data_IF_357358395574
#
_entry.id   IF_357358395574
#
_cell.length_a   1.000
_cell.length_b   1.000
_cell.length_c   1.000
_cell.angle_alpha   90.00
_cell.angle_beta   90.00
_cell.angle_gamma   90.00
#
_symmetry.space_group_name_H-M   'P 1'
#
loop_
_entity.id
_entity.type
_entity.pdbx_description
1 polymer ?
#
# COMPACT_ATOMS: atom_id res chain seq x y z
N UNK A 1 -36.05 32.69 -58.39
CA UNK A 1 -35.42 33.91 -57.90
C UNK A 1 -35.73 33.40 -56.02
N UNK A 2 -35.88 32.16 -55.41
CA UNK A 2 -36.39 32.21 -54.29
C UNK A 2 -35.44 31.04 -53.08
N UNK A 3 -34.34 30.61 -54.09
CA UNK A 3 -33.23 29.41 -53.26
C UNK A 3 -32.05 30.07 -52.48
N UNK A 4 -32.07 31.27 -52.91
CA UNK A 4 -30.71 32.05 -51.85
C UNK A 4 -31.19 32.55 -50.47
N UNK A 5 -32.37 32.44 -49.99
CA UNK A 5 -32.51 32.96 -48.73
C UNK A 5 -32.49 31.68 -47.71
N UNK A 6 -33.09 30.48 -47.60
CA UNK A 6 -32.22 29.94 -47.08
C UNK A 6 -31.18 28.97 -46.71
N UNK A 7 -30.21 29.52 -47.44
CA UNK A 7 -28.82 28.86 -47.40
C UNK A 7 -28.11 29.95 -46.25
N UNK A 8 -28.37 31.11 -46.22
CA UNK A 8 -28.57 32.44 -45.17
C UNK A 8 -28.54 31.93 -43.68
N UNK A 9 -30.08 31.92 -44.01
CA UNK A 9 -30.23 31.37 -42.31
C UNK A 9 -30.10 29.78 -41.71
N UNK A 10 -29.28 28.82 -42.57
CA UNK A 10 -28.66 27.92 -41.76
C UNK A 10 -27.36 28.36 -41.74
N UNK A 11 -26.56 29.06 -42.47
CA UNK A 11 -25.15 29.05 -41.65
C UNK A 11 -25.02 30.39 -39.95
N UNK A 12 -26.52 30.67 -39.93
CA UNK A 12 -26.19 31.46 -38.62
C UNK A 12 -26.55 30.76 -37.30
N UNK A 13 -26.83 29.59 -37.17
CA UNK A 13 -27.16 28.77 -36.86
C UNK A 13 -25.86 27.55 -35.52
N UNK A 14 -24.91 27.44 -36.17
CA UNK A 14 -23.93 26.85 -35.86
C UNK A 14 -22.78 27.33 -34.75
N UNK A 15 -22.76 28.71 -34.65
CA UNK A 15 -21.89 29.77 -33.63
C UNK A 15 -22.83 30.09 -32.32
N UNK A 16 -22.68 28.87 -32.10
CA UNK A 16 -23.03 28.93 -30.34
C UNK A 16 -22.65 28.09 -29.37
N UNK A 17 -21.86 27.18 -29.57
CA UNK A 17 -21.29 26.63 -28.72
C UNK A 17 -20.15 25.80 -27.92
N UNK A 18 -19.70 27.77 -27.68
CA UNK A 18 -18.01 27.30 -27.05
C UNK A 18 -18.48 26.53 -25.45
N UNK A 19 -18.46 25.14 -25.45
CA UNK A 19 -18.65 24.85 -23.97
C UNK A 19 -16.99 24.77 -23.48
N UNK A 20 -17.04 25.90 -22.43
CA UNK A 20 -16.02 26.40 -21.70
C UNK A 20 -15.83 25.04 -20.50
N UNK A 21 -14.95 24.26 -21.20
CA UNK A 21 -14.77 23.38 -20.35
C UNK A 21 -13.95 23.89 -19.58
N UNK A 22 -14.65 24.43 -18.44
CA UNK A 22 -13.75 24.47 -17.19
C UNK A 22 -12.84 23.79 -16.65
N UNK A 23 -11.21 24.10 -17.28
CA UNK A 23 -10.24 23.67 -16.75
C UNK A 23 -10.38 23.75 -15.31
N UNK A 24 -10.34 22.40 -14.72
CA UNK A 24 -9.58 22.55 -13.33
C UNK A 24 -8.30 22.70 -13.52
N UNK A 25 -8.02 24.05 -12.31
CA UNK A 25 -6.44 24.33 -12.91
C UNK A 25 -6.41 24.45 -11.54
N UNK A 26 -5.30 23.73 -11.15
CA UNK A 26 -4.59 23.38 -9.68
C UNK A 26 -4.27 24.87 -8.71
N UNK A 27 -4.54 26.06 -9.78
CA UNK A 27 -4.00 26.99 -8.85
C UNK A 27 -5.19 27.86 -8.24
N UNK A 28 -6.16 26.63 -7.89
CA UNK A 28 -7.27 27.93 -6.88
C UNK A 28 -6.29 27.50 -5.35
N UNK A 29 -5.86 28.54 -5.54
CA UNK A 29 -5.44 29.02 -3.80
C UNK A 29 -6.11 28.35 -2.95
N UNK A 30 -5.73 27.12 -2.48
CA UNK A 30 -6.64 26.61 -1.36
C UNK A 30 -6.84 27.38 0.08
N UNK A 31 -7.81 27.92 0.64
CA UNK A 31 -7.94 29.11 1.72
C UNK A 31 -7.59 28.64 2.79
N UNK A 32 -6.73 29.42 3.44
CA UNK A 32 -5.19 29.46 4.50
C UNK A 32 -5.48 28.29 5.46
N UNK A 33 -6.80 27.61 5.61
CA UNK A 33 -7.05 26.66 6.64
C UNK A 33 -7.38 25.12 5.63
N UNK A 34 -6.94 25.55 4.74
CA UNK A 34 -6.92 23.87 3.90
C UNK A 34 -5.21 23.67 4.01
N UNK A 35 -4.19 24.54 4.23
CA UNK A 35 -2.79 24.11 4.22
C UNK A 35 -2.04 23.63 5.83
N UNK A 36 -3.69 23.99 6.79
CA UNK A 36 -3.06 23.86 8.22
C UNK A 36 -3.35 21.82 8.12
N UNK A 37 -2.69 21.54 8.54
CA UNK A 37 -3.30 19.82 9.48
C UNK A 37 -3.46 20.16 10.25
N UNK A 38 -5.15 19.52 10.66
CA UNK A 38 -5.87 19.46 11.83
C UNK A 38 -5.25 19.16 13.23
N UNK A 39 -5.43 19.56 13.97
CA UNK A 39 -4.47 19.31 15.53
C UNK A 39 -4.19 17.76 15.43
N UNK A 40 -5.63 17.40 14.83
CA UNK A 40 -5.42 15.56 15.81
C UNK A 40 -4.46 15.21 14.40
N UNK A 41 -3.98 15.23 13.30
CA UNK A 41 -3.26 15.22 12.57
C UNK A 41 -1.71 15.21 12.74
N UNK A 42 -1.43 16.22 13.33
CA UNK A 42 -0.03 17.04 13.56
C UNK A 42 0.99 15.68 14.13
N UNK A 43 0.60 14.90 14.65
CA UNK A 43 1.41 13.46 15.40
C UNK A 43 0.98 12.74 14.57
N UNK A 44 0.31 12.88 13.52
CA UNK A 44 -0.08 11.18 12.53
C UNK A 44 1.41 11.68 10.96
N UNK A 45 1.98 11.82 11.33
CA UNK A 45 3.52 11.87 10.55
C UNK A 45 4.12 10.17 10.07
N UNK A 46 4.85 10.49 8.78
CA UNK A 46 5.57 9.24 8.67
C UNK A 46 7.05 9.58 9.04
N UNK A 47 7.62 9.39 9.84
CA UNK A 47 9.29 9.64 9.86
C UNK A 47 9.93 8.75 9.18
N UNK A 48 10.31 9.21 8.09
CA UNK A 48 11.35 8.22 7.41
C UNK A 48 12.77 8.03 8.27
N UNK A 49 12.85 7.24 9.03
CA UNK A 49 14.18 6.41 9.82
C UNK A 49 14.84 5.37 9.04
N UNK A 50 15.58 5.82 7.83
CA UNK A 50 16.46 5.37 6.59
C UNK A 50 18.06 4.59 8.02
N UNK A 51 18.21 3.39 7.31
CA UNK A 51 19.59 2.91 8.46
C UNK A 51 19.06 3.04 9.96
N UNK A 52 18.22 2.61 10.45
CA UNK A 52 18.08 2.54 11.55
C UNK A 52 17.98 0.74 11.65
N UNK A 53 18.49 0.15 12.67
CA UNK A 53 18.50 -1.49 12.67
C UNK A 53 16.78 -2.00 13.57
N UNK A 54 16.57 -3.00 12.77
CA UNK A 54 15.23 -3.50 13.54
C UNK A 54 15.85 -4.15 15.12
N UNK A 55 14.74 -4.40 15.58
CA UNK A 55 14.22 -5.12 16.69
C UNK A 55 14.66 -6.57 16.17
N UNK A 56 16.04 -7.30 16.31
CA UNK A 56 15.73 -8.82 15.64
C UNK A 56 15.27 -9.31 16.83
N UNK A 57 15.39 -8.85 18.25
CA UNK A 57 14.81 -10.19 18.98
C UNK A 57 13.90 -10.06 19.64
N UNK A 58 12.60 -9.03 19.05
CA UNK A 58 11.30 -8.50 19.12
C UNK A 58 10.62 -10.07 18.54
N UNK A 59 9.59 -10.48 19.48
CA UNK A 59 9.11 -11.55 19.49
C UNK A 59 7.43 -11.83 18.50
N UNK A 60 7.46 -12.92 17.29
CA UNK A 60 6.76 -12.82 16.27
C UNK A 60 6.18 -14.30 16.28
N UNK A 61 4.99 -14.47 15.87
CA UNK A 61 4.51 -15.66 15.39
C UNK A 61 4.07 -15.50 13.96
N UNK A 62 4.12 -16.65 13.04
CA UNK A 62 4.22 -16.92 11.74
C UNK A 62 2.81 -17.66 11.49
N UNK A 63 2.50 -17.71 10.21
CA UNK A 63 1.45 -18.13 9.73
C UNK A 63 1.42 -19.48 10.00
N UNK A 64 2.37 -20.12 10.27
CA UNK A 64 2.78 -21.71 10.80
C UNK A 64 2.33 -21.95 12.05
N UNK A 65 2.23 -20.82 12.82
CA UNK A 65 2.26 -21.11 14.32
C UNK A 65 4.30 -21.20 15.25
N UNK A 66 4.85 -21.29 14.47
CA UNK A 66 6.26 -21.07 14.52
C UNK A 66 6.71 -19.86 15.48
N UNK A 67 6.68 -19.65 16.79
CA UNK A 67 6.93 -18.23 17.30
C UNK A 67 8.98 -18.49 17.62
N UNK A 68 9.14 -17.16 17.95
CA UNK A 68 10.69 -16.76 17.67
C UNK A 68 10.95 -15.53 17.31
N UNK A 69 12.33 -14.75 17.78
CA UNK A 69 12.86 -14.07 17.37
C UNK A 69 12.53 -13.32 16.21
N UNK A 70 12.43 -12.11 15.62
CA UNK A 70 12.46 -11.57 14.63
C UNK A 70 13.57 -12.22 13.63
N UNK A 71 15.08 -12.79 14.15
CA UNK A 71 15.71 -12.86 13.32
C UNK A 71 15.25 -14.22 12.99
N UNK A 72 14.68 -15.05 12.99
CA UNK A 72 14.81 -16.63 12.53
C UNK A 72 13.75 -16.21 11.13
N UNK A 73 13.22 -15.11 10.46
CA UNK A 73 12.83 -14.65 9.04
C UNK A 73 14.05 -13.79 8.72
N UNK A 74 15.25 -13.88 9.15
CA UNK A 74 16.06 -13.21 8.05
C UNK A 74 17.34 -13.91 7.89
N UNK A 75 17.43 -14.23 6.23
CA UNK A 75 18.49 -15.61 5.56
C UNK A 75 19.71 -14.77 4.96
N UNK A 76 19.84 -13.55 5.37
CA UNK A 76 20.98 -12.52 5.02
C UNK A 76 20.48 -12.42 3.45
N UNK A 77 19.45 -12.42 2.81
CA UNK A 77 18.93 -11.48 1.71
C UNK A 77 18.31 -10.13 2.06
N UNK A 78 17.93 -9.18 1.21
CA UNK A 78 17.16 -8.26 1.55
C UNK A 78 15.53 -8.48 1.78
N UNK A 79 15.42 -7.70 2.79
CA UNK A 79 13.74 -7.94 3.20
C UNK A 79 13.03 -6.95 2.40
N UNK A 80 11.77 -7.35 1.38
CA UNK A 80 10.51 -6.52 1.31
C UNK A 80 9.72 -6.60 2.71
N UNK A 81 9.22 -5.52 3.41
CA UNK A 81 8.63 -5.66 4.59
C UNK A 81 6.97 -4.30 4.45
N UNK A 82 6.58 -4.92 4.87
CA UNK A 82 4.44 -4.26 4.57
C UNK A 82 4.30 -4.37 6.17
N UNK A 83 3.83 -3.17 6.45
CA UNK A 83 2.94 -3.06 8.02
C UNK A 83 1.45 -3.03 7.55
N UNK A 84 0.94 -3.87 7.67
CA UNK A 84 -0.32 -3.65 7.71
C UNK A 84 -0.74 -4.55 9.36
N UNK A 85 -2.87 -4.64 8.72
CA UNK A 85 -3.63 -5.15 9.66
C UNK A 85 -4.28 -6.03 8.70
N UNK A 86 -4.39 -7.31 9.45
CA UNK A 86 -5.03 -8.65 8.57
C UNK A 86 -6.63 -9.06 7.93
N UNK A 87 -6.89 -8.22 8.91
CA UNK A 87 -8.96 -7.62 9.19
C UNK A 87 -9.34 -6.81 8.65
N UNK A 88 -8.46 -6.11 7.87
CA UNK A 88 -8.58 -5.18 7.41
C UNK A 88 -9.92 -5.16 6.38
N UNK A 89 -11.13 -4.70 5.96
CA UNK A 89 -11.38 -4.62 5.05
C UNK A 89 -11.67 -3.39 3.87
N UNK A 90 -10.79 -2.72 3.45
CA UNK A 90 -10.69 -2.06 2.28
C UNK A 90 -9.33 -1.56 2.32
N UNK A 91 -8.26 -1.09 3.08
CA UNK A 91 -7.16 -0.23 2.82
C UNK A 91 -5.91 -1.42 2.32
N UNK A 92 -5.78 -2.21 3.56
CA UNK A 92 -4.69 -3.27 3.64
C UNK A 92 -4.49 -4.35 2.60
N UNK A 93 -5.62 -4.88 1.66
CA UNK A 93 -5.79 -5.48 0.59
C UNK A 93 -4.92 -4.93 -0.09
N UNK A 94 -5.29 -3.81 -0.49
CA UNK A 94 -5.14 -3.03 -1.57
C UNK A 94 -3.42 -2.91 -1.36
N UNK A 95 -2.97 -2.40 -0.55
CA UNK A 95 -1.37 -2.23 -0.24
C UNK A 95 -0.74 -3.87 -0.61
N UNK A 96 -1.66 -5.23 -0.40
CA UNK A 96 -0.71 -6.29 -0.38
C UNK A 96 -1.03 -6.54 -1.97
N UNK A 97 -2.09 -6.26 -2.99
CA UNK A 97 -2.42 -6.33 -4.18
C UNK A 97 -1.06 -5.28 -4.78
N UNK A 98 -1.26 -3.89 -4.46
CA UNK A 98 0.35 -3.12 -5.01
C UNK A 98 1.28 -3.94 -5.05
N UNK A 99 1.81 -4.53 -3.56
CA UNK A 99 2.78 -5.30 -3.51
C UNK A 99 3.04 -6.50 -4.49
N UNK A 100 1.98 -7.30 -4.35
CA UNK A 100 2.16 -8.31 -5.26
C UNK A 100 2.07 -8.17 -6.74
N UNK A 101 1.50 -7.24 -6.97
CA UNK A 101 2.03 -6.49 -8.56
C UNK A 101 3.02 -6.26 -9.16
N UNK A 102 3.88 -5.22 -8.28
CA UNK A 102 5.18 -4.50 -8.33
C UNK A 102 5.89 -5.97 -8.19
N UNK A 103 6.08 -6.69 -7.49
CA UNK A 103 6.74 -8.73 -7.01
C UNK A 103 6.58 -8.90 -8.26
N UNK A 104 5.27 -8.82 -8.92
CA UNK A 104 5.29 -10.12 -10.21
C UNK A 104 6.02 -9.36 -11.37
N UNK A 105 5.87 -7.86 -11.70
CA UNK A 105 6.44 -7.55 -12.94
C UNK A 105 7.98 -7.27 -12.50
N UNK A 106 8.51 -7.69 -11.72
CA UNK A 106 10.07 -7.71 -11.22
C UNK A 106 10.59 -8.81 -12.11
N UNK A 107 12.22 -9.05 -11.96
CA UNK A 107 13.12 -10.17 -12.51
C UNK A 107 13.34 -10.94 -11.49
N UNK A 108 13.67 -10.10 -10.03
CA UNK A 108 13.50 -10.92 -8.98
C UNK A 108 12.87 -12.11 -8.48
N UNK A 109 13.51 -12.93 -8.02
CA UNK A 109 12.42 -13.87 -7.48
C UNK A 109 12.83 -14.19 -5.54
N UNK A 110 11.56 -14.32 -4.86
CA UNK A 110 11.45 -14.29 -3.61
C UNK A 110 12.15 -16.03 -3.38
N UNK A 111 12.87 -15.70 -2.35
CA UNK A 111 13.50 -17.37 -1.92
C UNK A 111 15.10 -16.98 -2.41
N UNK A 112 15.13 -16.40 -3.74
CA UNK A 112 16.72 -16.54 -3.93
C UNK A 112 17.13 -15.46 -3.86
N UNK A 113 16.41 -13.58 -4.35
CA UNK A 113 16.91 -12.35 -4.20
C UNK A 113 16.25 -11.40 -2.86
N UNK A 114 15.29 -11.87 -2.74
CA UNK A 114 14.30 -11.47 -1.48
C UNK A 114 13.85 -12.51 -0.64
N UNK A 115 13.72 -11.79 0.57
CA UNK A 115 12.04 -12.26 1.45
C UNK A 115 11.19 -10.93 1.42
N UNK A 116 10.10 -12.05 1.65
CA UNK A 116 9.21 -11.05 1.96
C UNK A 116 8.32 -11.12 3.40
N UNK A 117 8.44 -10.14 4.10
CA UNK A 117 7.50 -10.37 5.45
C UNK A 117 6.57 -9.11 5.74
N UNK A 118 5.33 -9.67 6.01
CA UNK A 118 4.20 -8.55 6.09
C UNK A 118 4.09 -8.56 7.65
N UNK A 119 4.01 -7.63 8.36
CA UNK A 119 3.89 -7.64 10.00
C UNK A 119 2.14 -7.52 10.34
N UNK A 120 1.36 -7.67 10.90
CA UNK A 120 0.61 -6.96 11.66
C UNK A 120 0.92 -5.91 12.63
N UNK A 121 -0.05 -5.18 12.28
CA UNK A 121 -0.35 -3.85 13.49
C UNK A 121 -1.34 -4.24 14.32
N UNK A 122 -2.26 -5.03 13.68
CA UNK A 122 -3.35 -5.11 15.24
C UNK A 122 -2.95 -6.56 16.27
N UNK A 123 -2.74 -6.18 17.21
CA UNK A 123 -2.72 -7.26 18.60
C UNK A 123 -3.12 -8.12 18.54
N UNK A 124 -4.77 -8.13 17.93
CA UNK A 124 -5.97 -8.98 17.94
C UNK A 124 -5.89 -9.91 16.63
N UNK A 125 -5.02 -9.47 15.75
CA UNK A 125 -4.76 -11.20 14.70
C UNK A 125 -4.24 -12.18 15.04
N UNK A 126 -4.44 -13.23 14.24
CA UNK A 126 -3.97 -14.74 14.97
C UNK A 126 -3.31 -15.18 13.51
N UNK A 127 -2.51 -16.00 14.24
CA UNK A 127 -1.85 -16.79 12.77
C UNK A 127 -2.93 -17.13 11.80
N UNK A 128 -4.04 -17.62 12.06
CA UNK A 128 -5.45 -18.06 10.93
C UNK A 128 -5.47 -16.81 10.39
N UNK A 129 -5.42 -15.67 10.40
CA UNK A 129 -5.65 -14.29 9.37
C UNK A 129 -4.50 -14.38 8.71
N UNK A 130 -2.77 -14.74 9.43
CA UNK A 130 -1.91 -14.12 8.75
C UNK A 130 -1.70 -15.50 7.24
N UNK A 131 -2.35 -16.87 7.90
CA UNK A 131 -2.54 -17.98 6.54
C UNK A 131 -3.31 -16.99 5.72
N UNK A 132 -4.95 -16.65 5.96
CA UNK A 132 -5.76 -16.21 4.47
C UNK A 132 -4.76 -14.61 3.77
N UNK A 133 -4.08 -13.96 4.57
CA UNK A 133 -3.49 -12.87 4.06
C UNK A 133 -2.56 -13.90 2.93
N UNK A 134 -1.48 -14.64 3.63
CA UNK A 134 -0.72 -15.31 3.08
C UNK A 134 -1.55 -15.93 1.52
N UNK A 135 -2.03 -17.03 1.50
CA UNK A 135 -2.99 -17.42 0.53
C UNK A 135 -2.84 -16.53 -0.32
N UNK A 136 -3.73 -15.40 -0.17
CA UNK A 136 -4.22 -13.96 -1.48
C UNK A 136 -3.76 -13.56 -1.94
N UNK A 137 -2.19 -13.40 -0.83
CA UNK A 137 -0.98 -12.19 -1.41
C UNK A 137 -0.01 -13.48 -2.77
N UNK A 138 0.13 -15.15 -2.13
CA UNK A 138 0.36 -15.82 -2.87
C UNK A 138 -0.07 -15.96 -4.51
N UNK A 139 -1.74 -16.03 -4.26
CA UNK A 139 -2.05 -16.34 -5.37
C UNK A 139 -2.30 -15.04 -6.41
N UNK A 140 -2.33 -13.75 -5.52
CA UNK A 140 -1.92 -12.38 -6.82
C UNK A 140 -0.86 -12.18 -7.33
N UNK A 141 0.96 -12.76 -6.28
CA UNK A 141 1.95 -12.51 -7.15
C UNK A 141 1.95 -13.81 -7.99
N UNK A 142 1.60 -14.80 -8.16
CA UNK A 142 1.31 -15.55 -9.92
C UNK A 142 2.62 -16.37 -9.48
N UNK A 143 3.45 -16.14 -8.66
CA UNK A 143 4.89 -17.14 -8.77
C UNK A 143 5.36 -18.04 -7.64
N UNK A 144 5.84 -19.25 -8.07
CA UNK A 144 6.20 -20.15 -6.95
C UNK A 144 7.48 -20.04 -6.15
N UNK A 145 6.86 -18.94 -5.10
CA UNK A 145 7.55 -18.55 -4.45
C UNK A 145 7.96 -19.37 -3.13
N UNK A 146 8.91 -19.92 -2.73
CA UNK A 146 9.63 -20.95 -1.55
C UNK A 146 8.39 -20.37 -0.74
N UNK A 147 8.27 -21.41 0.28
CA UNK A 147 7.31 -21.62 1.26
C UNK A 147 8.18 -20.53 2.67
N UNK A 148 9.23 -20.82 3.22
CA UNK A 148 10.36 -20.03 3.28
C UNK A 148 10.49 -18.73 3.47
N UNK A 149 10.04 -18.18 2.58
CA UNK A 149 10.64 -16.88 1.75
C UNK A 149 9.52 -15.70 2.18
N UNK A 150 8.07 -15.88 2.27
CA UNK A 150 7.40 -15.51 2.12
C UNK A 150 6.27 -15.69 3.89
N UNK A 151 6.26 -14.77 4.51
CA UNK A 151 6.07 -14.50 5.95
C UNK A 151 5.37 -13.83 6.27
N UNK A 152 4.10 -14.03 7.28
CA UNK A 152 3.02 -13.19 7.93
C UNK A 152 2.77 -13.49 9.30
N UNK A 153 3.92 -12.35 9.89
CA UNK A 153 3.70 -12.17 11.61
C UNK A 153 2.96 -11.49 11.94
N UNK A 154 2.35 -11.88 13.25
CA UNK A 154 1.46 -11.53 13.72
C UNK A 154 2.50 -11.02 15.70
N UNK A 155 2.49 -10.19 16.25
CA UNK A 155 3.21 -9.89 17.02
C UNK A 155 2.16 -9.25 18.31
N UNK A 156 3.09 -9.66 19.77
CA UNK A 156 2.56 -8.32 20.62
C UNK A 156 2.73 -6.99 20.60
N UNK A 157 1.81 -6.55 21.19
CA UNK A 157 1.61 -4.77 21.50
C UNK A 157 3.17 -4.22 21.75
N UNK A 158 3.80 -4.77 22.34
CA UNK A 158 5.41 -4.43 22.43
C UNK A 158 6.28 -4.49 21.23
N UNK A 159 5.87 -5.78 20.47
CA UNK A 159 6.48 -6.14 19.03
C UNK A 159 6.30 -5.22 18.25
N UNK A 160 5.05 -5.35 17.88
CA UNK A 160 4.41 -4.26 16.66
C UNK A 160 5.33 -3.01 16.93
N UNK A 161 5.05 -2.36 18.50
CA UNK A 161 5.59 -1.37 18.72
C UNK A 161 7.11 -0.81 18.34
N UNK A 162 7.74 -1.88 18.75
CA UNK A 162 9.14 -1.84 18.81
C UNK A 162 9.42 -1.67 17.06
N UNK A 163 9.38 -2.66 16.16
CA UNK A 163 8.92 -2.79 15.04
C UNK A 163 8.77 -1.50 14.21
N UNK A 164 7.19 -0.96 14.34
CA UNK A 164 7.05 0.44 13.84
C UNK A 164 7.68 2.07 14.35
N UNK A 165 8.28 1.78 15.54
CA UNK A 165 8.89 2.49 16.43
C UNK A 165 10.37 2.75 15.64
N UNK A 166 10.98 1.47 14.74
CA UNK A 166 12.37 1.20 13.90
C UNK A 166 11.92 1.74 12.23
N UNK A 167 10.70 1.73 12.29
CA UNK A 167 10.86 2.05 10.43
C UNK A 167 10.18 3.31 10.21
N UNK A 168 8.89 4.02 10.92
CA UNK A 168 8.80 5.39 11.27
C UNK A 168 7.75 5.67 11.50
#
# INVERSE_FOLDING_TARGET
MRFRGLFFALMLTLAGSSAVAQGYSSDHAMGAHAQQLPAYLQQAGLEQRLNQSLPMTATYTDETGHTGPLSDWFHGRPVVMALIYYKCAMLCPQVLHGLSAGLHDTTLQPGEDYDVLTFSIDPTDTPADAVKQKQMFLADVGRNAPADSVHFLVGSPASIAAVSGATG
#
